data_IF_023962206203
#
_entry.id   IF_023962206203
#
_cell.length_a   1.000
_cell.length_b   1.000
_cell.length_c   1.000
_cell.angle_alpha   90.00
_cell.angle_beta   90.00
_cell.angle_gamma   90.00
#
_symmetry.space_group_name_H-M   'P 1'
#
loop_
_entity.id
_entity.type
_entity.pdbx_description
1 polymer ?
#
# COMPACT_ATOMS: atom_id res chain seq x y z
N UNK A 1 9.89 7.23 -21.45
CA UNK A 1 9.54 6.35 -19.91
C UNK A 1 8.60 5.37 -20.40
N UNK A 2 8.63 4.79 -20.48
CA UNK A 2 7.08 3.63 -20.71
C UNK A 2 6.63 3.43 -19.28
N UNK A 3 5.20 3.12 -19.46
CA UNK A 3 4.40 2.67 -18.13
C UNK A 3 4.79 2.02 -17.54
N UNK A 4 5.20 0.82 -18.00
CA UNK A 4 6.17 -0.16 -17.44
C UNK A 4 7.36 -0.02 -16.73
N UNK A 5 8.14 0.43 -17.40
CA UNK A 5 9.77 0.93 -16.96
C UNK A 5 9.37 2.11 -15.65
N UNK A 6 8.10 2.48 -15.68
CA UNK A 6 7.59 3.69 -14.41
C UNK A 6 7.45 2.82 -13.16
N UNK A 7 6.89 1.93 -13.44
CA UNK A 7 6.12 0.65 -12.66
C UNK A 7 7.50 0.14 -12.28
N UNK A 8 8.12 -0.15 -12.53
CA UNK A 8 9.33 -1.38 -12.44
C UNK A 8 10.09 -0.59 -11.67
N UNK A 9 10.66 0.54 -11.91
CA UNK A 9 11.05 1.58 -11.01
C UNK A 9 10.57 2.35 -9.63
N UNK A 10 9.02 2.18 -9.63
CA UNK A 10 8.43 2.40 -8.11
C UNK A 10 8.34 1.27 -7.27
N UNK A 11 8.47 -0.08 -8.44
CA UNK A 11 7.99 -1.31 -7.89
C UNK A 11 10.02 -1.19 -6.57
N UNK A 12 11.19 -1.51 -7.48
CA UNK A 12 12.15 -1.23 -6.49
C UNK A 12 12.57 -0.25 -5.59
N UNK A 13 11.96 0.96 -5.25
CA UNK A 13 11.96 1.77 -4.81
C UNK A 13 11.21 1.21 -3.26
N UNK A 14 9.72 0.65 -3.77
CA UNK A 14 8.94 -0.07 -2.53
C UNK A 14 9.68 -1.07 -2.22
N UNK A 15 10.19 -1.85 -2.85
CA UNK A 15 11.30 -3.05 -2.34
C UNK A 15 12.05 -2.85 -1.64
N UNK A 16 13.02 -1.48 -1.81
CA UNK A 16 13.63 -0.72 -1.35
C UNK A 16 12.84 -0.21 0.90
N UNK A 17 11.88 0.22 0.20
CA UNK A 17 11.00 0.59 1.84
C UNK A 17 11.32 -0.84 2.92
N UNK A 18 10.51 -1.79 1.87
CA UNK A 18 9.99 -2.75 2.86
C UNK A 18 10.47 -4.03 3.22
N UNK A 19 12.09 -4.02 2.92
CA UNK A 19 12.99 -4.57 3.02
C UNK A 19 13.68 -3.85 4.37
N UNK A 20 13.67 -2.76 4.30
CA UNK A 20 14.45 -1.88 5.28
C UNK A 20 13.90 -1.37 6.19
N UNK A 21 12.80 -1.56 6.98
CA UNK A 21 11.33 -0.54 7.44
C UNK A 21 12.37 -0.04 8.85
N UNK A 22 14.00 -0.21 9.04
CA UNK A 22 14.25 1.02 9.85
C UNK A 22 14.11 2.67 9.88
N UNK A 23 13.84 2.90 8.64
CA UNK A 23 13.66 4.41 8.31
C UNK A 23 13.22 5.00 9.84
N UNK A 24 13.26 6.43 9.46
CA UNK A 24 12.41 7.42 9.75
C UNK A 24 10.52 7.93 9.83
N UNK A 25 10.47 7.72 10.48
CA UNK A 25 8.70 8.26 10.13
C UNK A 25 8.66 9.12 8.84
N UNK A 26 9.47 9.78 8.39
CA UNK A 26 9.26 10.33 6.81
C UNK A 26 9.58 9.51 6.13
N UNK A 27 10.24 9.02 5.72
CA UNK A 27 10.40 7.71 4.95
C UNK A 27 9.60 6.80 5.23
N UNK A 28 8.85 6.68 5.95
CA UNK A 28 7.39 5.82 5.90
C UNK A 28 6.66 6.35 5.64
N UNK A 29 6.45 7.38 5.32
CA UNK A 29 5.80 8.41 4.81
C UNK A 29 5.25 8.59 2.92
N UNK A 30 6.52 7.92 2.78
CA UNK A 30 7.47 7.96 1.06
C UNK A 30 6.94 6.37 0.50
N UNK A 31 7.25 5.36 1.34
CA UNK A 31 6.86 4.29 1.03
C UNK A 31 5.29 4.71 1.03
N UNK A 32 4.27 4.87 1.56
CA UNK A 32 2.79 5.40 1.49
C UNK A 32 2.67 5.80 0.45
N UNK A 33 3.56 6.93 -0.28
CA UNK A 33 3.09 7.84 -1.28
C UNK A 33 3.68 7.07 -2.52
N UNK A 34 5.18 5.97 -1.95
CA UNK A 34 5.05 5.23 -3.35
C UNK A 34 4.01 4.21 -3.80
N UNK A 35 3.21 3.88 -2.86
CA UNK A 35 2.11 2.54 -2.73
C UNK A 35 1.00 3.61 -3.91
N UNK A 36 0.72 4.80 -3.10
CA UNK A 36 -0.51 5.57 -4.19
C UNK A 36 -0.06 5.64 -5.32
N UNK A 37 1.11 5.82 -5.68
CA UNK A 37 1.62 6.07 -7.17
C UNK A 37 1.52 4.57 -7.95
N UNK A 38 1.94 3.67 -7.40
CA UNK A 38 1.88 2.19 -7.74
C UNK A 38 0.23 2.10 -8.20
N UNK A 39 -0.33 2.36 -7.11
CA UNK A 39 -1.86 2.27 -7.57
C UNK A 39 -2.67 3.20 -8.47
N UNK A 40 -2.01 3.71 -8.80
CA UNK A 40 -2.71 4.86 -9.99
C UNK A 40 -2.00 4.48 -11.17
N UNK A 41 -0.92 4.34 -11.08
CA UNK A 41 -0.13 3.55 -12.18
C UNK A 41 -1.33 2.30 -12.85
N UNK A 42 -1.47 1.63 -11.88
CA UNK A 42 -2.68 0.34 -11.95
C UNK A 42 -4.13 0.28 -12.47
N UNK A 43 -4.45 1.26 -12.12
CA UNK A 43 -5.39 2.31 -12.40
C UNK A 43 -5.73 2.50 -13.83
N UNK A 44 -4.49 3.36 -14.16
CA UNK A 44 -4.53 4.02 -15.39
C UNK A 44 -3.91 3.11 -16.51
N UNK A 45 -3.55 2.16 -16.03
CA UNK A 45 -3.12 0.77 -17.09
C UNK A 45 -4.50 0.42 -18.18
N UNK A 46 -4.56 1.28 -19.34
CA UNK A 46 -5.77 0.17 -20.25
C UNK A 46 -4.86 -0.83 -20.92
N UNK A 47 -6.30 -1.57 -21.45
CA UNK A 47 -5.57 -2.76 -22.25
C UNK A 47 -4.88 -2.88 -23.12
N UNK A 48 -4.40 -1.75 -23.84
CA UNK A 48 -3.15 -1.58 -25.00
C UNK A 48 -2.37 -1.02 -24.11
N UNK A 49 -2.25 -0.87 -22.85
CA UNK A 49 -0.72 -0.43 -22.38
C UNK A 49 -0.86 -2.01 -21.13
N UNK A 50 -1.03 -3.13 -21.47
CA UNK A 50 -0.86 -4.29 -20.64
C UNK A 50 0.43 -4.41 -20.07
N UNK A 51 0.17 -4.25 -18.92
CA UNK A 51 1.50 -4.54 -18.01
C UNK A 51 1.63 -5.80 -18.17
N UNK A 52 3.01 -6.65 -17.64
CA UNK A 52 3.42 -7.46 -17.26
C UNK A 52 2.81 -8.37 -16.48
N UNK A 53 2.26 -9.27 -16.68
CA UNK A 53 1.65 -10.13 -15.44
C UNK A 53 2.83 -10.37 -14.02
N UNK A 54 3.78 -10.23 -14.52
CA UNK A 54 5.28 -10.10 -13.12
C UNK A 54 4.91 -9.33 -12.66
N UNK A 55 4.31 -7.75 -12.93
CA UNK A 55 4.97 -6.53 -12.32
C UNK A 55 3.28 -7.06 -10.96
N UNK A 56 2.43 -7.20 -11.85
CA UNK A 56 1.74 -7.44 -10.75
C UNK A 56 1.63 -8.27 -9.41
N UNK A 57 2.58 -9.18 -9.84
CA UNK A 57 2.85 -10.82 -8.77
C UNK A 57 3.58 -10.09 -8.15
N UNK A 58 4.82 -8.85 -8.49
CA UNK A 58 5.33 -8.52 -7.69
C UNK A 58 5.22 -7.23 -7.03
N UNK A 59 3.66 -6.61 -6.95
CA UNK A 59 3.32 -5.72 -6.23
C UNK A 59 2.75 -6.12 -5.08
N UNK A 60 1.50 -7.36 -5.55
CA UNK A 60 1.22 -8.45 -4.27
C UNK A 60 2.49 -8.78 -3.63
N UNK A 61 3.08 -9.45 -3.88
CA UNK A 61 4.36 -10.06 -3.22
C UNK A 61 4.82 -8.98 -2.61
N UNK A 62 5.34 -7.29 -2.42
CA UNK A 62 5.39 -6.42 -1.50
C UNK A 62 4.54 -6.07 -0.80
N UNK A 63 3.34 -6.46 -0.96
CA UNK A 63 2.01 -5.63 -0.22
C UNK A 63 1.88 -6.65 0.75
N UNK A 64 2.01 -8.06 0.99
CA UNK A 64 2.63 -9.06 1.98
C UNK A 64 3.50 -8.92 3.04
N UNK A 65 4.90 -8.67 2.15
CA UNK A 65 5.95 -8.30 3.62
C UNK A 65 5.27 -6.91 3.90
N UNK A 66 5.13 -6.11 3.27
CA UNK A 66 4.57 -4.65 3.65
C UNK A 66 3.05 -5.06 5.51
N UNK A 67 1.88 -5.83 4.71
CA UNK A 67 1.53 -6.26 5.30
C UNK A 67 2.17 -6.92 6.91
N UNK A 68 2.90 -7.84 6.83
CA UNK A 68 3.53 -8.66 7.75
C UNK A 68 4.14 -7.85 8.67
N UNK A 69 4.98 -6.60 8.13
CA UNK A 69 6.02 -5.87 8.97
C UNK A 69 5.06 -4.78 9.20
N UNK A 70 3.33 -4.80 9.28
CA UNK A 70 2.95 -3.40 9.64
C UNK A 70 2.83 -3.23 10.98
N UNK A 71 3.32 -3.92 12.13
CA UNK A 71 3.26 -3.59 13.56
C UNK A 71 4.67 -2.66 13.71
N UNK A 72 5.81 -3.13 13.01
CA UNK A 72 7.48 -2.55 13.06
C UNK A 72 6.91 -0.66 12.52
N UNK A 73 6.04 -1.05 11.27
CA UNK A 73 5.60 0.10 10.64
C UNK A 73 5.09 1.23 11.39
N UNK A 74 3.84 0.64 12.03
CA UNK A 74 2.98 1.18 13.30
C UNK A 74 3.96 2.25 14.08
N UNK A 75 5.04 1.28 14.53
CA UNK A 75 6.19 1.65 15.93
C UNK A 75 6.97 3.00 15.05
N UNK A 76 7.19 2.82 13.97
CA UNK A 76 7.89 3.89 13.79
C UNK A 76 7.40 5.41 13.52
N UNK A 77 6.35 4.95 12.71
CA UNK A 77 5.37 6.40 11.95
C UNK A 77 4.92 6.98 13.62
N UNK A 78 4.49 5.91 14.57
CA UNK A 78 3.09 6.56 15.45
C UNK A 78 1.94 6.75 14.56
N UNK A 79 0.75 6.16 15.72
CA UNK A 79 -0.13 6.08 15.18
C UNK A 79 -1.03 7.68 14.80
N UNK A 80 -0.76 8.90 15.37
CA UNK A 80 -1.24 9.61 15.64
C UNK A 80 -0.76 10.92 13.50
N UNK A 81 0.75 10.28 13.81
CA UNK A 81 1.24 10.93 12.58
C UNK A 81 0.57 10.30 11.43
N UNK A 82 0.04 8.91 11.43
CA UNK A 82 -0.38 8.53 10.37
C UNK A 82 -1.15 9.45 10.28
N UNK A 83 -2.12 9.05 10.90
CA UNK A 83 -4.06 9.17 10.90
C UNK A 83 -3.70 11.12 10.86
N UNK A 84 -3.42 11.77 10.70
CA UNK A 84 -2.67 13.19 10.20
C UNK A 84 -2.43 13.42 8.87
N UNK A 85 -1.04 12.30 8.54
CA UNK A 85 -1.20 12.26 6.73
C UNK A 85 -2.00 11.84 6.26
N UNK A 86 -2.83 10.51 6.69
CA UNK A 86 -4.04 10.09 6.11
C UNK A 86 -4.88 11.41 5.48
N UNK A 87 -5.24 12.29 6.93
CA UNK A 87 -6.28 13.21 6.67
C UNK A 87 -6.10 14.72 5.56
N UNK A 88 -4.20 14.67 6.06
CA UNK A 88 -3.80 15.92 4.35
C UNK A 88 -3.69 14.96 3.25
N UNK A 89 -3.82 13.66 3.06
CA UNK A 89 -3.85 13.08 1.98
C UNK A 89 -4.87 13.30 1.28
N UNK A 90 -5.86 13.19 2.46
CA UNK A 90 -7.18 12.57 1.74
C UNK A 90 -7.19 11.57 0.95
N UNK A 91 -6.34 10.43 1.56
CA UNK A 91 -6.42 9.06 1.08
C UNK A 91 -7.52 8.34 0.79
N UNK A 92 -8.42 7.84 -0.08
CA UNK A 92 -9.28 6.98 -0.16
C UNK A 92 -9.65 5.95 0.57
N UNK A 93 -10.06 5.25 0.99
CA UNK A 93 -10.39 3.80 1.42
C UNK A 93 -9.90 2.67 0.64
N UNK A 94 -10.47 2.98 -0.49
CA UNK A 94 -9.41 2.06 -1.27
C UNK A 94 -7.98 1.31 -0.92
N UNK A 95 -7.27 2.51 -0.23
CA UNK A 95 -5.97 1.96 -0.42
C UNK A 95 -6.10 2.16 1.14
N UNK A 96 -5.95 0.62 1.31
CA UNK A 96 -5.79 -0.20 2.84
C UNK A 96 -4.63 0.35 3.73
N UNK A 97 -3.46 0.72 2.69
CA UNK A 97 -2.42 0.62 3.46
C UNK A 97 -2.14 2.21 4.18
N UNK A 98 -2.91 3.29 4.14
CA UNK A 98 -3.15 4.38 4.98
C UNK A 98 -3.46 4.18 6.11
N UNK A 99 -4.58 2.96 6.20
CA UNK A 99 -5.47 2.57 7.52
C UNK A 99 -4.87 1.23 8.51
N UNK A 100 -3.65 1.17 7.71
CA UNK A 100 -2.65 -0.58 8.61
C UNK A 100 -3.49 -0.20 10.31
N UNK A 101 -3.93 1.00 10.76
CA UNK A 101 -3.43 1.01 12.53
C UNK A 101 -5.03 0.37 12.52
N UNK A 102 -6.15 1.07 11.62
CA UNK A 102 -7.18 0.36 11.82
C UNK A 102 -7.74 -1.05 11.24
N UNK A 103 -6.83 -1.70 10.70
CA UNK A 103 -7.33 -3.04 9.70
C UNK A 103 -6.94 -4.09 10.90
N UNK A 104 -7.69 -4.97 11.33
CA UNK A 104 -8.06 -6.16 11.93
C UNK A 104 -7.58 -7.32 11.52
N UNK A 105 -7.42 -7.50 9.86
CA UNK A 105 -6.88 -8.37 9.26
C UNK A 105 -6.63 -8.28 7.99
N UNK A 106 -5.76 -8.91 7.58
CA UNK A 106 -5.69 -8.87 5.76
C UNK A 106 -6.76 -8.54 5.01
N UNK A 107 -6.55 -7.62 4.07
CA UNK A 107 -7.38 -7.12 2.72
C UNK A 107 -7.22 -8.53 1.78
N UNK A 108 -7.21 -9.15 2.14
CA UNK A 108 -6.01 -10.77 1.18
C UNK A 108 -6.98 -12.02 1.58
N UNK A 109 -7.57 -12.16 2.49
CA UNK A 109 -8.23 -13.71 3.12
C UNK A 109 -9.63 -13.67 2.38
N UNK A 110 -9.94 -12.61 1.77
CA UNK A 110 -10.88 -13.11 0.72
C UNK A 110 -11.50 -12.57 -0.43
N UNK A 111 -11.48 -12.43 -1.47
CA UNK A 111 -11.94 -12.47 -2.50
C UNK A 111 -12.72 -11.23 -2.96
N UNK A 112 -12.62 -9.91 -3.71
CA UNK A 112 -13.16 -8.90 -3.41
C UNK A 112 -12.65 -7.74 -2.96
N UNK A 113 -11.95 -6.52 -3.25
CA UNK A 113 -11.59 -5.67 -2.71
C UNK A 113 -12.84 -4.28 -2.21
N UNK A 114 -13.69 -4.86 -2.49
CA UNK A 114 -15.05 -3.78 -2.38
C UNK A 114 -15.90 -4.16 -1.46
N UNK A 115 -15.82 -5.25 -0.90
CA UNK A 115 -16.62 -5.76 -0.02
C UNK A 115 -16.18 -6.18 1.68
N UNK A 116 -14.54 -6.54 1.53
CA UNK A 116 -13.16 -5.97 2.23
C UNK A 116 -13.39 -5.07 3.60
N UNK A 117 -13.39 -4.02 2.84
CA UNK A 117 -13.26 -2.80 3.58
C UNK A 117 -14.56 -2.61 4.46
N UNK A 118 -15.61 -3.20 4.17
CA UNK A 118 -16.77 -2.90 4.73
C UNK A 118 -16.42 -3.90 6.26
N UNK A 119 -16.02 -5.54 5.73
CA UNK A 119 -15.82 -6.22 6.96
C UNK A 119 -14.86 -5.27 7.71
N UNK A 120 -13.53 -4.92 7.30
CA UNK A 120 -12.51 -4.89 8.31
C UNK A 120 -12.56 -3.50 8.61
N UNK A 121 -13.54 -2.40 8.27
CA UNK A 121 -13.99 -1.57 9.31
C UNK A 121 -15.15 -1.69 10.18
N UNK A 122 -16.05 -2.82 9.88
CA UNK A 122 -17.18 -3.09 11.35
C UNK A 122 -16.43 -3.31 12.26
N UNK A 123 -17.35 -2.52 13.42
CA UNK A 123 -17.09 -2.53 14.58
C UNK A 123 -17.89 -4.01 15.20
N UNK A 124 -17.26 -4.72 16.06
CA UNK A 124 -17.43 -5.62 16.79
C UNK A 124 -18.47 -5.60 17.58
N UNK A 125 -19.64 -6.47 16.99
CA UNK A 125 -21.44 -6.66 17.57
C UNK A 125 -20.73 -7.69 19.04
#
# INVERSE_FOLDING_TARGET
>A
MSTTEQLERLLRKYYGYVADLEGTGVEILDLLAIRDQIQLLLEQSTPESVLPQRLYNQVYQLDDVFWRERDVFLQVIGGRELRHARFQRQSPRSHWWWYLDQLKASPRVVGEPGQLLARAFAPAG
#
